data_IF_603042571374
#
_entry.id   IF_603042571374
#
_cell.length_a   1.000
_cell.length_b   1.000
_cell.length_c   1.000
_cell.angle_alpha   90.00
_cell.angle_beta   90.00
_cell.angle_gamma   90.00
#
_symmetry.space_group_name_H-M   'P 1'
#
loop_
_entity.id
_entity.type
_entity.pdbx_description
1 polymer ?
#
# COMPACT_ATOMS: atom_id res chain seq x y z
N UNK A 1 -30.82 -20.57 -5.15
CA UNK A 1 -31.01 -21.82 -5.07
C UNK A 1 -30.81 -22.27 -6.17
N UNK A 2 -29.59 -23.12 -7.16
CA UNK A 2 -29.85 -22.92 -8.46
C UNK A 2 -30.29 -24.86 -8.78
N UNK A 3 -31.86 -25.02 -8.93
CA UNK A 3 -32.65 -25.87 -9.19
C UNK A 3 -31.46 -26.84 -9.95
N UNK A 4 -32.08 -28.36 -9.34
CA UNK A 4 -31.46 -29.44 -10.07
C UNK A 4 -32.34 -29.30 -11.55
N UNK A 5 -33.32 -28.50 -11.44
CA UNK A 5 -33.93 -28.37 -13.34
C UNK A 5 -32.83 -27.61 -14.33
N UNK A 6 -32.06 -26.40 -13.23
CA UNK A 6 -31.53 -25.57 -13.75
C UNK A 6 -30.00 -26.05 -14.44
N UNK A 7 -29.88 -27.07 -13.57
CA UNK A 7 -28.06 -27.79 -13.97
C UNK A 7 -28.57 -28.46 -15.27
N UNK A 8 -29.69 -29.58 -15.48
CA UNK A 8 -29.93 -30.13 -16.35
C UNK A 8 -29.82 -29.24 -17.74
N UNK A 9 -30.61 -28.00 -17.73
CA UNK A 9 -30.64 -27.24 -19.08
C UNK A 9 -29.45 -26.86 -19.44
N UNK A 10 -28.18 -26.71 -18.27
CA UNK A 10 -26.82 -26.95 -19.15
C UNK A 10 -26.35 -27.88 -20.16
N UNK A 11 -27.47 -29.36 -19.58
CA UNK A 11 -26.65 -30.28 -20.84
C UNK A 11 -27.53 -29.85 -22.48
N UNK A 12 -28.55 -29.00 -22.48
CA UNK A 12 -29.48 -28.96 -23.56
C UNK A 12 -28.59 -27.55 -24.33
N UNK A 13 -27.85 -26.34 -23.41
CA UNK A 13 -28.13 -25.08 -23.94
C UNK A 13 -26.05 -24.75 -24.24
N UNK A 14 -25.43 -26.14 -23.36
CA UNK A 14 -23.61 -26.34 -23.67
C UNK A 14 -23.57 -27.44 -24.42
N UNK A 15 -22.17 -27.27 -25.62
CA UNK A 15 -21.64 -28.55 -25.81
C UNK A 15 -21.05 -29.41 -24.81
N UNK A 16 -20.87 -30.57 -25.20
CA UNK A 16 -20.65 -32.02 -24.20
C UNK A 16 -18.82 -31.49 -23.32
N UNK A 17 -18.21 -30.90 -23.97
CA UNK A 17 -17.24 -30.20 -23.01
C UNK A 17 -17.22 -28.56 -23.10
N UNK A 18 -17.05 -28.02 -22.23
CA UNK A 18 -16.50 -26.55 -21.79
C UNK A 18 -15.82 -26.14 -21.52
N UNK A 19 -15.14 -24.67 -21.68
CA UNK A 19 -14.01 -24.50 -21.34
C UNK A 19 -14.31 -23.44 -19.80
N UNK A 20 -12.43 -23.48 -18.77
CA UNK A 20 -12.67 -22.92 -18.02
C UNK A 20 -13.55 -21.47 -18.30
N UNK A 21 -13.31 -20.47 -18.89
CA UNK A 21 -14.14 -19.36 -19.08
C UNK A 21 -15.58 -19.76 -18.85
N UNK A 22 -15.87 -20.43 -19.52
CA UNK A 22 -17.92 -20.65 -19.66
C UNK A 22 -17.85 -21.11 -18.16
N UNK A 23 -17.34 -22.26 -18.00
CA UNK A 23 -17.03 -22.79 -16.17
C UNK A 23 -17.70 -22.32 -15.29
N UNK A 24 -16.42 -21.21 -14.79
CA UNK A 24 -16.56 -19.72 -13.61
C UNK A 24 -17.68 -19.30 -13.52
N UNK A 25 -18.25 -18.73 -15.05
CA UNK A 25 -19.31 -18.20 -15.38
C UNK A 25 -20.84 -18.57 -14.59
N UNK A 26 -20.97 -19.85 -15.39
CA UNK A 26 -21.63 -20.94 -14.70
C UNK A 26 -21.91 -21.15 -13.30
N UNK A 27 -20.90 -21.63 -12.86
CA UNK A 27 -20.34 -21.82 -11.50
C UNK A 27 -20.44 -20.56 -10.50
N UNK A 28 -20.37 -19.57 -10.68
CA UNK A 28 -20.50 -17.89 -10.04
C UNK A 28 -19.59 -17.64 -9.32
N UNK A 29 -18.34 -18.13 -9.65
CA UNK A 29 -17.01 -18.04 -8.83
C UNK A 29 -15.97 -17.08 -9.45
N UNK A 30 -15.08 -17.02 -8.72
CA UNK A 30 -13.99 -15.94 -9.16
C UNK A 30 -13.50 -16.96 -10.31
N UNK A 31 -12.50 -16.53 -11.50
CA UNK A 31 -11.84 -17.34 -12.56
C UNK A 31 -10.50 -17.85 -11.65
N UNK A 32 -9.85 -17.07 -10.15
CA UNK A 32 -8.89 -17.89 -9.52
C UNK A 32 -9.49 -19.08 -8.83
N UNK A 33 -10.94 -18.62 -8.55
CA UNK A 33 -10.94 -20.09 -7.85
C UNK A 33 -11.52 -21.84 -8.71
N UNK A 34 -12.09 -20.91 -10.15
CA UNK A 34 -12.02 -21.81 -11.00
C UNK A 34 -11.10 -22.79 -11.22
N UNK A 35 -9.59 -22.09 -11.27
CA UNK A 35 -8.82 -22.21 -11.64
C UNK A 35 -8.17 -23.48 -10.05
N UNK A 36 -8.43 -23.14 -9.38
CA UNK A 36 -8.00 -23.95 -7.73
C UNK A 36 -8.35 -25.40 -8.34
N UNK A 37 -10.39 -25.32 -8.78
CA UNK A 37 -11.18 -26.16 -8.29
C UNK A 37 -10.67 -27.31 -9.60
N UNK A 38 -9.87 -26.86 -10.32
CA UNK A 38 -9.09 -27.83 -12.01
C UNK A 38 -7.95 -27.90 -11.27
N UNK A 39 -7.33 -27.34 -10.72
CA UNK A 39 -5.47 -27.19 -10.59
C UNK A 39 -5.67 -28.88 -9.54
N UNK A 40 -6.42 -28.55 -8.31
CA UNK A 40 -6.54 -29.44 -7.50
C UNK A 40 -7.12 -31.01 -7.71
N UNK A 41 -7.75 -30.77 -8.57
CA UNK A 41 -8.72 -32.11 -9.33
C UNK A 41 -9.91 -31.81 -8.58
N UNK A 42 -10.66 -31.52 -8.05
CA UNK A 42 -11.74 -31.33 -7.15
C UNK A 42 -13.12 -31.33 -8.19
N UNK A 43 -12.50 -30.50 -9.87
CA UNK A 43 -13.34 -30.40 -10.65
C UNK A 43 -12.72 -31.67 -11.84
N UNK A 44 -12.99 -32.45 -12.31
CA UNK A 44 -12.43 -32.93 -13.25
C UNK A 44 -12.17 -32.13 -14.43
N UNK A 45 -10.70 -32.23 -15.49
CA UNK A 45 -10.44 -31.87 -16.35
C UNK A 45 -9.76 -32.39 -17.35
N UNK A 46 -9.49 -32.37 -18.24
CA UNK A 46 -7.95 -32.28 -18.90
C UNK A 46 -7.33 -31.27 -19.21
N UNK A 47 -6.11 -31.25 -19.07
CA UNK A 47 -5.32 -30.53 -19.06
C UNK A 47 -3.91 -30.68 -19.89
N UNK A 48 -4.17 -29.32 -20.87
CA UNK A 48 -3.26 -29.51 -21.99
C UNK A 48 -1.67 -28.52 -21.42
N UNK A 49 -1.94 -28.34 -20.62
CA UNK A 49 -0.83 -28.13 -19.96
C UNK A 49 -0.31 -25.92 -20.62
N UNK A 50 -1.01 -25.95 -22.01
CA UNK A 50 -0.81 -24.68 -22.48
C UNK A 50 -1.04 -23.30 -21.54
N UNK A 51 -0.63 -22.38 -22.14
CA UNK A 51 -0.82 -21.03 -21.45
C UNK A 51 -2.23 -20.54 -21.62
N UNK A 52 -2.45 -20.58 -22.83
CA UNK A 52 -3.95 -20.82 -22.66
C UNK A 52 -5.02 -21.32 -23.53
N UNK A 53 -6.24 -21.57 -23.15
CA UNK A 53 -7.29 -22.63 -23.61
C UNK A 53 -6.21 -23.80 -23.00
N UNK A 54 -5.98 -23.76 -21.69
CA UNK A 54 -5.38 -25.12 -21.12
C UNK A 54 -6.52 -26.53 -20.74
N UNK A 55 -7.53 -25.66 -19.92
CA UNK A 55 -8.54 -27.19 -19.59
C UNK A 55 -9.71 -26.93 -20.53
N UNK A 56 -10.03 -28.22 -20.52
CA UNK A 56 -11.56 -28.65 -20.95
C UNK A 56 -12.24 -29.47 -20.06
N UNK A 57 -13.56 -29.09 -19.67
CA UNK A 57 -14.27 -29.59 -18.74
C UNK A 57 -15.13 -30.44 -19.76
N UNK A 58 -15.97 -31.36 -18.56
CA UNK A 58 -17.09 -32.29 -19.24
C UNK A 58 -18.06 -31.47 -18.54
N UNK A 59 -19.51 -31.30 -19.07
CA UNK A 59 -20.55 -30.59 -19.20
C UNK A 59 -21.24 -31.37 -18.13
N UNK A 60 -21.43 -33.12 -18.19
CA UNK A 60 -21.44 -33.52 -17.24
C UNK A 60 -20.87 -33.49 -15.78
N UNK A 61 -19.27 -33.10 -15.76
CA UNK A 61 -18.91 -33.25 -14.04
C UNK A 61 -19.27 -31.75 -13.63
N UNK A 62 -19.34 -30.63 -14.65
CA UNK A 62 -19.85 -29.43 -14.16
C UNK A 62 -20.89 -29.64 -13.50
N UNK A 63 -21.88 -30.48 -13.95
CA UNK A 63 -23.36 -30.45 -13.14
C UNK A 63 -23.14 -31.03 -12.24
N UNK A 64 -22.57 -32.36 -11.63
CA UNK A 64 -22.14 -33.35 -10.61
C UNK A 64 -21.57 -32.06 -9.59
N UNK A 65 -20.25 -31.61 -9.85
CA UNK A 65 -19.94 -30.47 -8.92
C UNK A 65 -20.90 -29.09 -8.29
N UNK A 66 -21.89 -28.80 -9.20
CA UNK A 66 -22.63 -27.43 -9.34
C UNK A 66 -23.65 -28.57 -7.92
N UNK A 67 -24.21 -29.16 -7.84
CA UNK A 67 -25.44 -30.25 -7.43
C UNK A 67 -24.52 -30.94 -6.17
N UNK A 68 -23.27 -30.94 -5.97
CA UNK A 68 -22.51 -31.62 -4.60
C UNK A 68 -21.84 -30.23 -3.91
N UNK A 69 -21.61 -29.50 -4.72
CA UNK A 69 -21.37 -27.88 -3.80
C UNK A 69 -22.63 -27.53 -3.14
N UNK A 70 -24.01 -27.86 -3.49
CA UNK A 70 -24.82 -27.21 -2.97
C UNK A 70 -24.90 -27.98 -1.25
N UNK A 71 -24.53 -29.47 -1.68
CA UNK A 71 -24.52 -30.16 -0.65
C UNK A 71 -23.55 -29.82 0.55
N UNK A 72 -22.36 -30.21 -0.39
CA UNK A 72 -21.03 -29.90 0.71
C UNK A 72 -20.44 -29.02 0.18
N UNK A 73 -20.69 -27.64 0.77
CA UNK A 73 -19.90 -26.32 0.48
C UNK A 73 -18.10 -26.34 1.02
N UNK A 74 -17.95 -26.97 2.34
CA UNK A 74 -17.31 -26.74 2.58
C UNK A 74 -15.72 -27.45 1.94
N UNK A 75 -16.11 -28.75 1.10
CA UNK A 75 -15.56 -29.73 0.29
C UNK A 75 -14.56 -28.93 -1.36
N UNK A 76 -15.31 -27.22 -1.33
CA UNK A 76 -14.94 -26.73 -2.32
C UNK A 76 -14.63 -25.31 -1.76
N UNK A 77 -14.33 -25.18 -0.59
CA UNK A 77 -13.59 -24.17 -0.06
C UNK A 77 -12.42 -24.32 -0.41
N UNK A 78 -11.96 -22.69 -0.88
CA UNK A 78 -10.49 -22.37 -1.27
C UNK A 78 -9.77 -22.61 0.16
N UNK A 79 -8.49 -23.00 0.13
CA UNK A 79 -7.53 -22.97 1.59
C UNK A 79 -7.62 -21.81 1.85
N UNK A 80 -7.31 -21.73 3.14
CA UNK A 80 -6.39 -20.02 3.41
C UNK A 80 -5.71 -19.65 3.06
N UNK A 81 -5.80 -18.38 2.38
CA UNK A 81 -5.00 -17.42 1.64
C UNK A 81 -5.06 -17.61 0.17
N UNK A 82 -5.45 -18.85 -0.39
CA UNK A 82 -5.37 -18.92 -1.60
C UNK A 82 -5.85 -17.19 -2.28
N UNK A 83 -6.82 -16.72 -1.93
CA UNK A 83 -6.96 -15.42 -2.40
C UNK A 83 -6.19 -14.27 -1.92
N UNK A 84 -5.54 -14.90 -1.04
CA UNK A 84 -4.04 -13.59 -0.50
C UNK A 84 -3.62 -12.92 -2.09
N UNK A 85 -4.06 -12.12 -2.53
CA UNK A 85 -3.26 -11.89 -3.54
C UNK A 85 -1.54 -11.62 -3.70
N UNK A 86 -1.08 -11.75 -5.02
CA UNK A 86 0.25 -11.73 -5.13
C UNK A 86 0.54 -10.48 -5.63
N UNK A 87 0.33 -9.88 -4.24
CA UNK A 87 1.04 -8.46 -4.33
C UNK A 87 2.62 -8.97 -4.48
N UNK A 88 3.13 -9.22 -5.88
CA UNK A 88 4.50 -9.70 -5.78
C UNK A 88 5.63 -8.85 -4.99
N UNK A 89 4.99 -7.60 -4.72
CA UNK A 89 5.79 -6.78 -3.49
C UNK A 89 5.41 -7.95 -2.41
N UNK A 90 6.21 -8.35 -2.10
CA UNK A 90 7.22 -8.33 -1.01
C UNK A 90 7.32 -7.40 -0.58
N UNK A 91 7.04 -6.77 0.99
CA UNK A 91 7.42 -5.64 1.79
C UNK A 91 8.35 -6.25 2.08
N UNK A 92 9.51 -4.81 0.95
CA UNK A 92 10.82 -4.71 0.76
C UNK A 92 11.26 -4.27 2.56
N UNK A 93 11.27 -5.01 3.59
CA UNK A 93 11.92 -4.56 4.46
C UNK A 93 13.08 -4.32 3.94
N UNK A 94 13.67 -2.58 3.83
CA UNK A 94 14.70 -2.07 3.61
C UNK A 94 15.71 -2.30 5.06
N UNK A 95 16.96 -3.11 4.27
CA UNK A 95 17.71 -3.58 5.64
C UNK A 95 18.58 -1.95 5.68
N UNK A 96 18.23 -0.78 5.15
CA UNK A 96 18.64 0.61 5.58
C UNK A 96 17.88 0.51 7.72
N UNK A 97 18.72 0.69 8.51
CA UNK A 97 17.77 0.50 9.93
C UNK A 97 17.12 2.23 10.05
N UNK A 98 16.28 1.57 10.57
CA UNK A 98 15.30 2.77 10.77
C UNK A 98 15.97 3.92 11.65
N UNK A 99 16.26 5.16 11.94
CA UNK A 99 16.56 5.87 12.78
C UNK A 99 15.87 7.14 13.24
N UNK A 100 15.53 7.22 14.69
CA UNK A 100 14.25 7.60 15.05
C UNK A 100 14.90 8.61 16.00
N UNK A 101 14.51 9.57 16.30
CA UNK A 101 14.74 11.14 17.14
C UNK A 101 13.75 11.26 17.82
N UNK A 102 14.17 11.24 19.05
CA UNK A 102 13.42 11.02 20.33
C UNK A 102 14.27 12.94 21.17
N UNK A 103 13.36 13.76 20.75
CA UNK A 103 14.02 14.98 21.87
C UNK A 103 13.14 15.54 22.85
N UNK A 104 13.12 15.59 23.61
CA UNK A 104 12.67 15.98 24.90
C UNK A 104 11.44 17.74 24.77
N UNK A 105 10.61 18.33 25.50
CA UNK A 105 10.42 19.47 25.01
C UNK A 105 11.58 20.73 24.95
N UNK A 106 12.60 20.74 26.19
CA UNK A 106 13.57 21.51 25.97
C UNK A 106 14.51 21.16 25.12
N UNK A 107 14.54 20.21 24.03
CA UNK A 107 15.21 20.24 23.46
C UNK A 107 14.75 20.36 21.41
N UNK A 108 13.27 20.46 21.84
CA UNK A 108 12.46 20.77 20.75
C UNK A 108 12.89 22.12 20.44
N UNK A 109 12.69 22.95 21.78
CA UNK A 109 12.79 24.51 21.99
C UNK A 109 14.82 24.92 21.09
N UNK A 110 15.56 24.11 21.54
CA UNK A 110 16.68 23.86 21.02
C UNK A 110 17.04 23.48 19.83
N UNK A 111 16.34 22.81 19.47
CA UNK A 111 16.13 22.46 17.57
C UNK A 111 15.60 23.38 16.86
N UNK A 112 14.28 24.06 17.44
CA UNK A 112 13.73 25.51 16.59
C UNK A 112 14.28 26.54 16.37
N UNK A 113 15.57 26.53 17.52
CA UNK A 113 16.61 28.03 17.59
C UNK A 113 17.55 27.42 16.32
N UNK A 114 18.19 26.36 16.14
CA UNK A 114 19.00 26.13 15.00
C UNK A 114 18.50 26.03 13.74
N UNK A 115 17.01 25.92 14.17
CA UNK A 115 16.38 25.62 12.36
C UNK A 115 16.37 27.36 12.26
N UNK A 116 15.91 28.55 12.91
CA UNK A 116 15.66 29.86 13.08
C UNK A 116 17.05 30.52 12.49
N UNK A 117 17.83 29.85 13.13
CA UNK A 117 19.28 30.25 12.93
C UNK A 117 19.41 29.99 11.11
N UNK A 118 18.84 29.07 10.23
CA UNK A 118 19.10 28.51 9.13
C UNK A 118 18.06 29.63 8.06
N UNK A 119 17.24 29.48 8.36
CA UNK A 119 15.94 30.01 8.52
C UNK A 119 16.13 31.40 7.85
N UNK A 120 17.31 32.29 9.26
CA UNK A 120 17.61 33.76 9.02
C UNK A 120 17.83 34.26 7.62
N UNK A 121 17.86 34.23 6.58
CA UNK A 121 18.43 34.76 5.32
C UNK A 121 17.19 34.73 4.59
N UNK A 122 16.00 34.15 5.15
CA UNK A 122 14.34 33.57 4.15
C UNK A 122 13.70 35.17 4.80
N UNK A 123 12.73 35.27 4.09
CA UNK A 123 11.60 36.18 4.50
C UNK A 123 10.49 35.70 4.99
N UNK A 124 9.45 36.08 6.06
CA UNK A 124 8.28 35.50 6.93
C UNK A 124 7.57 35.16 5.65
N UNK A 125 7.68 34.66 4.75
CA UNK A 125 6.66 34.41 3.77
C UNK A 125 7.55 33.63 2.52
N UNK A 126 7.75 32.05 2.55
CA UNK A 126 8.56 31.44 1.97
C UNK A 126 7.44 30.74 1.12
N UNK A 127 8.12 30.75 -0.68
CA UNK A 127 7.64 29.75 -2.03
C UNK A 127 8.45 28.16 -0.86
N UNK A 128 7.37 27.45 -1.80
CA UNK A 128 7.42 26.00 -1.93
C UNK A 128 9.26 25.35 -2.52
N UNK A 129 9.63 26.20 -3.31
CA UNK A 129 11.23 26.34 -3.53
C UNK A 129 12.14 26.67 -2.69
N UNK A 130 11.81 28.10 -1.95
CA UNK A 130 12.90 27.78 -0.93
C UNK A 130 12.62 27.26 0.41
N UNK A 131 11.40 26.85 0.48
CA UNK A 131 11.42 25.57 1.62
C UNK A 131 11.68 24.42 1.16
N UNK A 132 12.12 24.41 0.38
CA UNK A 132 12.91 23.05 -0.44
C UNK A 132 14.20 23.52 -0.48
N UNK A 133 14.75 24.73 -0.65
CA UNK A 133 16.08 24.59 -0.35
C UNK A 133 16.52 24.82 1.40
N UNK A 134 15.78 25.19 1.74
CA UNK A 134 16.14 25.24 3.58
C UNK A 134 15.94 23.52 3.78
N UNK A 135 14.74 23.51 3.66
CA UNK A 135 14.49 21.70 4.49
C UNK A 135 15.47 20.40 3.60
N UNK A 136 15.65 20.47 2.72
CA UNK A 136 16.02 19.71 1.79
C UNK A 136 14.72 18.78 0.73
N UNK A 137 13.46 18.80 1.33
CA UNK A 137 12.39 18.04 0.83
C UNK A 137 11.90 18.67 -0.29
N UNK A 138 11.78 17.82 -1.06
CA UNK A 138 10.76 18.12 -2.72
C UNK A 138 9.63 19.18 -2.17
N UNK A 139 9.29 20.18 -3.43
CA UNK A 139 8.21 21.07 -3.66
C UNK A 139 6.77 20.07 -3.17
N UNK A 140 6.97 18.82 -4.44
CA UNK A 140 5.43 18.04 -4.37
C UNK A 140 5.44 17.43 -2.06
N UNK A 141 6.10 16.91 -1.93
CA UNK A 141 6.09 16.65 -0.43
C UNK A 141 5.57 17.44 0.50
N UNK A 142 6.35 18.78 -0.21
CA UNK A 142 5.90 20.47 1.04
C UNK A 142 4.26 20.67 0.55
N UNK A 143 4.38 20.72 -1.03
CA UNK A 143 3.02 20.69 -1.32
C UNK A 143 1.85 19.73 -0.23
N UNK A 144 2.34 18.37 -0.25
CA UNK A 144 1.28 17.10 0.33
C UNK A 144 0.78 17.66 1.69
N UNK A 145 1.86 18.22 2.51
CA UNK A 145 1.72 18.43 3.68
C UNK A 145 0.83 19.50 3.83
N UNK A 146 1.04 20.81 3.18
CA UNK A 146 -0.03 21.72 3.01
C UNK A 146 -1.37 21.37 3.25
N UNK A 147 -1.49 20.36 1.55
CA UNK A 147 -2.82 19.79 1.53
C UNK A 147 -3.27 19.09 2.47
N UNK A 148 -2.63 18.23 3.27
CA UNK A 148 -2.98 17.38 4.69
C UNK A 148 -3.25 18.68 5.74
N UNK A 149 -3.02 19.71 5.64
CA UNK A 149 -3.23 20.62 6.42
C UNK A 149 -2.16 19.70 7.76
N UNK A 150 -1.32 19.40 7.61
CA UNK A 150 -0.20 19.33 8.51
C UNK A 150 0.66 20.51 8.46
N UNK A 151 1.31 21.10 7.61
CA UNK A 151 2.06 22.11 7.83
C UNK A 151 1.17 23.31 6.74
N UNK A 152 0.93 24.69 7.74
CA UNK A 152 -0.16 25.83 7.43
C UNK A 152 0.82 26.43 6.34
N UNK A 153 0.03 26.44 5.21
CA UNK A 153 0.07 27.39 3.94
C UNK A 153 -1.12 27.95 3.34
N UNK A 154 -0.88 29.38 2.78
CA UNK A 154 -2.00 30.08 2.13
C UNK A 154 -1.74 30.11 0.41
N UNK A 155 -2.77 30.20 -0.07
CA UNK A 155 -2.44 30.55 -1.26
C UNK A 155 -2.83 31.62 -1.52
N UNK A 156 -2.17 32.32 -1.81
CA UNK A 156 -2.21 34.20 -2.47
C UNK A 156 -2.14 34.45 -4.18
N UNK A 157 -2.72 35.20 -4.30
CA UNK A 157 -2.55 34.76 -6.25
C UNK A 157 -2.34 33.23 -6.95
N UNK A 158 -3.31 32.46 -6.27
CA UNK A 158 -2.35 31.18 -7.15
C UNK A 158 -1.39 30.57 -6.36
N UNK A 159 -0.48 31.20 -5.83
CA UNK A 159 0.84 31.22 -5.29
C UNK A 159 0.46 30.36 -3.88
N UNK A 160 1.28 29.02 -3.73
CA UNK A 160 1.70 28.40 -2.32
C UNK A 160 2.75 29.30 -1.82
N UNK A 161 2.08 29.81 -0.54
CA UNK A 161 2.85 30.60 0.50
C UNK A 161 3.44 29.46 1.77
N UNK A 162 4.14 30.23 2.81
CA UNK A 162 4.51 29.55 3.94
C UNK A 162 5.01 30.22 4.79
N UNK A 163 4.33 30.48 5.96
CA UNK A 163 4.61 31.41 6.69
C UNK A 163 6.06 30.55 7.23
N UNK A 164 7.51 31.24 7.63
CA UNK A 164 8.36 30.72 8.16
C UNK A 164 8.53 29.96 9.62
N UNK A 165 7.99 31.01 10.26
CA UNK A 165 7.09 30.44 11.77
C UNK A 165 6.84 28.88 11.70
N UNK A 166 5.80 28.79 10.51
CA UNK A 166 4.72 27.03 10.26
C UNK A 166 6.12 26.30 10.07
N UNK A 167 7.35 26.54 9.42
CA UNK A 167 8.13 25.66 9.33
C UNK A 167 9.27 25.22 10.07
N UNK A 168 9.35 26.38 11.01
CA UNK A 168 10.41 26.34 12.42
C UNK A 168 9.66 25.38 13.26
N UNK A 169 8.04 25.81 13.07
CA UNK A 169 7.47 25.37 14.31
C UNK A 169 7.16 23.41 14.06
N UNK A 170 6.99 23.07 12.82
CA UNK A 170 6.65 22.18 12.06
C UNK A 170 8.07 21.12 11.97
N UNK A 171 9.46 21.61 11.74
CA UNK A 171 10.47 20.95 11.67
C UNK A 171 11.15 20.63 13.15
N UNK A 172 10.58 21.69 14.21
CA UNK A 172 11.14 21.04 15.35
C UNK A 172 10.01 20.17 16.24
N UNK A 173 8.77 19.66 15.53
CA UNK A 173 7.92 19.10 16.14
C UNK A 173 8.39 17.52 15.74
N UNK A 174 7.35 16.51 17.04
CA UNK A 174 7.54 14.69 16.75
C UNK A 174 7.01 14.98 15.37
N UNK A 175 5.83 15.50 14.91
CA UNK A 175 5.41 15.43 13.44
C UNK A 175 6.98 14.95 12.38
N UNK A 176 7.56 15.98 12.28
CA UNK A 176 8.68 16.09 11.62
C UNK A 176 10.16 15.21 11.95
N UNK A 177 10.14 14.73 13.26
CA UNK A 177 11.15 14.27 13.77
C UNK A 177 11.23 12.62 13.18
N UNK A 178 9.65 12.24 13.44
CA UNK A 178 9.50 10.84 12.87
C UNK A 178 8.75 10.51 11.37
N UNK A 179 9.68 11.36 10.66
CA UNK A 179 9.35 11.16 9.22
C UNK A 179 10.41 9.97 8.78
N UNK A 180 9.87 8.85 8.32
CA UNK A 180 10.85 7.65 8.28
C UNK A 180 11.91 7.88 7.12
N UNK A 181 11.55 8.81 6.12
CA UNK A 181 12.45 8.60 4.91
C UNK A 181 12.83 10.72 4.84
N UNK A 182 13.62 10.88 5.84
CA UNK A 182 14.33 12.09 6.33
C UNK A 182 14.89 12.70 4.82
N UNK A 183 14.80 14.19 4.29
CA UNK A 183 16.11 14.84 3.28
C UNK A 183 17.53 14.61 4.04
N UNK A 184 18.39 14.34 2.87
CA UNK A 184 19.66 14.41 3.77
C UNK A 184 20.26 15.90 4.86
N UNK A 185 19.85 16.96 4.49
CA UNK A 185 19.94 18.43 5.14
C UNK A 185 19.46 18.18 6.52
N UNK A 186 18.04 17.32 6.72
CA UNK A 186 17.02 17.31 7.90
C UNK A 186 18.09 16.25 8.44
N UNK A 187 17.97 15.05 8.02
CA UNK A 187 18.38 13.86 8.27
C UNK A 187 19.60 14.50 9.28
N UNK A 188 20.81 15.11 8.59
CA UNK A 188 22.33 15.88 8.85
C UNK A 188 22.24 16.26 9.92
N UNK A 189 21.06 17.40 9.93
CA UNK A 189 20.63 18.47 10.94
C UNK A 189 20.22 17.51 12.52
N UNK A 190 19.56 16.61 12.29
CA UNK A 190 19.26 16.29 13.70
C UNK A 190 20.03 15.17 14.20
N UNK A 191 20.76 14.62 13.24
CA UNK A 191 22.14 13.79 13.55
C UNK A 191 23.36 14.65 14.92
N UNK A 192 23.39 15.88 13.82
CA UNK A 192 24.21 16.54 14.38
C UNK A 192 23.60 16.93 15.76
N UNK A 193 22.43 17.95 16.26
CA UNK A 193 21.80 18.28 16.97
C UNK A 193 21.66 17.08 18.56
N UNK A 194 21.12 15.49 17.71
CA UNK A 194 21.31 14.54 18.64
C UNK A 194 22.35 14.58 19.64
N UNK A 195 23.28 14.87 18.95
CA UNK A 195 25.15 14.42 19.58
C UNK A 195 25.38 15.29 21.21
N UNK A 196 24.26 16.62 20.92
CA UNK A 196 24.24 17.92 21.91
C UNK A 196 23.32 17.80 22.62
N UNK A 197 22.45 16.32 22.69
CA UNK A 197 21.57 16.25 23.24
C UNK A 197 21.66 15.02 24.43
N UNK A 198 20.73 14.54 25.03
CA UNK A 198 20.55 13.62 26.19
C UNK A 198 20.90 12.28 25.46
N UNK A 199 21.87 11.55 26.39
CA UNK A 199 22.28 9.93 25.72
C UNK A 199 20.94 9.19 25.57
N UNK A 200 20.38 8.84 24.06
CA UNK A 200 18.93 8.36 23.70
C UNK A 200 18.10 9.39 22.69
N UNK A 201 18.35 10.71 22.49
CA UNK A 201 18.05 11.35 21.80
C UNK A 201 17.92 10.77 19.78
N UNK A 202 18.87 9.51 19.89
CA UNK A 202 18.86 9.16 18.64
C UNK A 202 19.02 7.61 18.72
N UNK A 203 18.14 6.76 18.27
CA UNK A 203 17.84 4.81 18.23
C UNK A 203 17.79 4.80 16.95
N UNK A 204 18.86 4.00 17.07
CA UNK A 204 18.91 3.08 15.64
C UNK A 204 17.94 1.38 15.81
N UNK A 205 16.69 1.22 14.70
CA UNK A 205 15.93 0.03 15.01
C UNK A 205 16.24 -0.90 13.67
N UNK A 206 16.99 -1.95 13.82
CA UNK A 206 17.71 -2.86 12.85
C UNK A 206 16.40 -3.45 12.43
#
# INVERSE_FOLDING_TARGET
>A
MTTLLECYKLLEEYPDTMTKDQFYRIAHISKRHAKYLLDSGLVPCHDTGKKTRRYTIQTRDVIIFLCDREDNPEKYKAPTGLYRGNSGKKRRISATPSVYFNFTEAEKTGLYLKWEQLAADYGDLMTTAEVSDLTGYSTQSIQRWCSKKILVGFKIHGALTIPRLAILEFMSSDRATSIVRKSSKHFDLLRTYAQECHKGAMTILY
#
